data_IF_759101398063
#
_entry.id   IF_759101398063
#
_cell.length_a   1.000
_cell.length_b   1.000
_cell.length_c   1.000
_cell.angle_alpha   90.00
_cell.angle_beta   90.00
_cell.angle_gamma   90.00
#
_symmetry.space_group_name_H-M   'P 1'
#
loop_
_entity.id
_entity.type
_entity.pdbx_description
1 polymer ?
#
# COMPACT_ATOMS: atom_id res chain seq x y z
N UNK A 1 -32.01 28.80 58.24
CA UNK A 1 -31.69 27.46 57.42
C UNK A 1 -33.14 26.83 57.12
N UNK A 2 -33.82 28.10 57.45
CA UNK A 2 -35.63 27.78 56.52
C UNK A 2 -35.53 28.45 55.51
N UNK A 3 -34.66 29.33 54.91
CA UNK A 3 -34.44 29.58 53.19
C UNK A 3 -33.92 28.69 52.39
N UNK A 4 -33.26 27.41 52.94
CA UNK A 4 -32.80 26.42 52.12
C UNK A 4 -33.43 25.10 52.50
N UNK A 5 -34.49 25.11 53.24
CA UNK A 5 -35.36 23.85 53.26
C UNK A 5 -36.68 24.67 51.92
N UNK A 6 -36.98 25.91 52.34
CA UNK A 6 -37.92 26.17 51.24
C UNK A 6 -37.65 25.63 49.83
N UNK A 7 -36.25 26.46 49.41
CA UNK A 7 -35.86 26.56 48.29
C UNK A 7 -35.50 24.87 47.62
N UNK A 8 -35.00 23.95 48.56
CA UNK A 8 -35.23 22.66 48.75
C UNK A 8 -36.60 21.90 48.16
N UNK A 9 -37.49 22.42 48.37
CA UNK A 9 -38.45 21.67 48.76
C UNK A 9 -39.49 22.59 47.33
N UNK A 10 -39.01 23.54 47.25
CA UNK A 10 -39.95 24.24 45.83
C UNK A 10 -38.81 23.57 44.65
N UNK A 11 -37.93 23.49 44.62
CA UNK A 11 -37.17 22.60 43.85
C UNK A 11 -37.79 20.96 43.28
N UNK A 12 -37.87 20.39 44.32
CA UNK A 12 -38.61 19.06 44.12
C UNK A 12 -40.49 19.10 43.96
N UNK A 13 -40.53 20.11 44.26
CA UNK A 13 -42.09 19.87 43.54
C UNK A 13 -41.84 20.52 42.25
N UNK A 14 -41.08 21.14 41.79
CA UNK A 14 -41.17 21.73 40.01
C UNK A 14 -40.97 20.85 39.55
N UNK A 15 -39.83 19.47 40.23
CA UNK A 15 -39.27 18.08 39.46
C UNK A 15 -40.29 17.57 39.40
N UNK A 16 -41.29 17.40 39.95
CA UNK A 16 -42.46 15.77 40.01
C UNK A 16 -43.24 16.25 38.95
N UNK A 17 -43.64 16.87 38.33
CA UNK A 17 -43.96 16.82 36.76
C UNK A 17 -43.20 16.23 35.80
N UNK A 18 -42.19 16.66 35.97
CA UNK A 18 -41.25 16.49 35.29
C UNK A 18 -41.02 14.70 34.79
N UNK A 19 -40.68 14.05 36.07
CA UNK A 19 -41.10 12.86 36.44
C UNK A 19 -41.91 11.98 36.03
N UNK A 20 -43.37 12.23 36.62
CA UNK A 20 -44.26 11.59 36.01
C UNK A 20 -44.27 11.55 34.26
N UNK A 21 -44.20 12.62 33.85
CA UNK A 21 -44.07 12.70 31.92
C UNK A 21 -42.93 11.48 32.08
N UNK A 22 -41.81 11.52 32.33
CA UNK A 22 -40.41 10.61 31.78
C UNK A 22 -41.30 9.74 32.20
N UNK A 23 -41.20 8.82 33.37
CA UNK A 23 -42.45 7.45 33.63
C UNK A 23 -43.31 7.56 32.70
N UNK A 24 -44.25 8.25 32.27
CA UNK A 24 -44.99 7.56 30.88
C UNK A 24 -44.77 7.47 30.24
N UNK A 25 -43.55 8.56 29.31
CA UNK A 25 -43.01 8.00 28.20
C UNK A 25 -41.80 6.94 28.10
N UNK A 26 -41.16 6.88 29.10
CA UNK A 26 -40.35 5.72 29.78
C UNK A 26 -41.58 4.42 29.52
N UNK A 27 -42.57 4.20 30.19
CA UNK A 27 -43.38 3.01 29.61
C UNK A 27 -44.18 2.41 28.76
N UNK A 28 -44.47 3.67 27.68
CA UNK A 28 -45.25 3.73 26.40
C UNK A 28 -43.80 3.65 25.62
N UNK A 29 -42.45 3.76 25.72
CA UNK A 29 -41.54 3.59 24.75
C UNK A 29 -40.54 2.08 25.04
N UNK A 30 -41.09 2.07 26.24
CA UNK A 30 -40.61 0.14 26.27
C UNK A 30 -41.51 -0.91 25.63
N UNK A 31 -43.01 -0.27 25.46
CA UNK A 31 -43.91 -0.99 25.08
C UNK A 31 -43.70 -0.72 23.50
N UNK A 32 -43.62 0.03 23.08
CA UNK A 32 -43.07 0.24 21.83
C UNK A 32 -41.51 -0.53 21.21
N UNK A 33 -41.13 -0.73 21.77
CA UNK A 33 -39.67 -1.23 21.81
C UNK A 33 -39.64 -2.40 21.57
N UNK A 34 -40.94 -3.19 22.62
CA UNK A 34 -40.72 -5.08 22.95
C UNK A 34 -41.76 -5.42 21.52
N UNK A 35 -42.48 -4.05 21.02
CA UNK A 35 -43.22 -4.48 19.98
C UNK A 35 -42.29 -4.55 18.54
N UNK A 36 -41.33 -3.73 18.50
CA UNK A 36 -40.52 -3.57 17.70
C UNK A 36 -39.83 -4.61 17.16
N UNK A 37 -38.93 -4.98 18.37
CA UNK A 37 -38.29 -5.99 18.38
C UNK A 37 -38.99 -7.71 18.10
N UNK A 38 -39.96 -7.76 18.53
CA UNK A 38 -40.98 -9.01 17.85
C UNK A 38 -41.23 -8.82 16.33
N UNK A 39 -41.62 -7.41 15.98
CA UNK A 39 -41.77 -7.31 14.55
C UNK A 39 -40.50 -7.95 13.66
N UNK A 40 -39.12 -6.83 13.93
CA UNK A 40 -37.84 -7.61 13.55
C UNK A 40 -37.49 -9.07 13.42
N UNK A 41 -37.66 -9.29 14.75
CA UNK A 41 -37.35 -11.12 14.89
C UNK A 41 -38.06 -12.00 13.53
N UNK A 42 -39.30 -11.49 13.73
CA UNK A 42 -40.56 -12.35 12.98
C UNK A 42 -39.84 -11.76 11.19
N UNK A 43 -39.97 -10.60 11.01
CA UNK A 43 -39.47 -10.41 9.62
C UNK A 43 -37.83 -11.07 8.94
N UNK A 44 -36.96 -11.29 9.87
CA UNK A 44 -35.72 -11.68 9.55
C UNK A 44 -35.60 -13.52 9.86
N UNK A 45 -37.16 -13.78 10.28
CA UNK A 45 -36.72 -15.13 10.49
C UNK A 45 -37.98 -15.61 9.22
N UNK A 46 -38.75 -14.64 8.24
CA UNK A 46 -38.78 -15.07 6.97
C UNK A 46 -37.74 -15.07 5.65
N UNK A 47 -36.74 -14.52 5.99
CA UNK A 47 -35.46 -14.22 4.95
C UNK A 47 -34.39 -15.63 5.76
N UNK A 48 -34.53 -15.86 3.99
CA UNK A 48 -33.34 -17.10 4.26
C UNK A 48 -31.91 -16.79 4.24
N UNK A 49 -31.51 -15.65 5.45
CA UNK A 49 -29.87 -14.94 4.90
C UNK A 49 -28.96 -15.93 6.26
N UNK A 50 -29.70 -16.90 6.86
CA UNK A 50 -29.21 -17.64 8.25
C UNK A 50 -28.53 -18.68 7.60
N UNK A 51 -29.46 -19.46 6.59
CA UNK A 51 -28.81 -20.55 6.07
C UNK A 51 -27.74 -21.30 5.09
N UNK A 52 -27.21 -19.79 4.31
CA UNK A 52 -25.84 -19.40 3.26
C UNK A 52 -25.14 -18.74 4.51
N UNK A 53 -24.91 -18.00 5.55
CA UNK A 53 -23.81 -17.45 6.44
C UNK A 53 -23.20 -18.00 7.45
N UNK A 54 -24.27 -18.84 8.35
CA UNK A 54 -23.98 -19.52 9.80
C UNK A 54 -24.06 -21.09 9.67
N UNK A 55 -23.23 -21.60 8.63
CA UNK A 55 -22.92 -23.04 8.64
C UNK A 55 -22.70 -23.35 10.29
N UNK A 56 -23.19 -23.52 11.20
CA UNK A 56 -22.93 -23.84 12.35
C UNK A 56 -23.45 -23.25 13.99
N UNK A 57 -24.14 -21.74 13.78
CA UNK A 57 -24.47 -21.74 14.80
C UNK A 57 -26.33 -21.25 14.44
N UNK A 58 -26.48 -21.70 16.06
CA UNK A 58 -28.44 -21.73 16.36
C UNK A 58 -28.90 -20.46 15.89
N UNK A 59 -29.64 -20.10 14.89
CA UNK A 59 -30.11 -19.74 13.72
C UNK A 59 -30.94 -18.87 14.79
N UNK A 60 -31.90 -19.38 15.45
CA UNK A 60 -33.03 -18.82 16.64
C UNK A 60 -32.20 -17.88 17.36
N UNK A 61 -31.05 -17.83 17.91
CA UNK A 61 -30.15 -16.87 18.45
C UNK A 61 -29.47 -15.38 17.90
N UNK A 62 -28.97 -15.64 16.63
CA UNK A 62 -28.73 -14.64 15.49
C UNK A 62 -29.91 -13.60 15.47
N UNK A 63 -31.21 -14.10 15.10
CA UNK A 63 -32.40 -13.28 14.67
C UNK A 63 -32.96 -12.78 15.94
N UNK A 64 -32.61 -13.64 17.43
CA UNK A 64 -33.04 -12.93 18.73
C UNK A 64 -31.98 -11.63 18.85
N UNK A 65 -30.82 -11.95 18.54
CA UNK A 65 -29.69 -11.07 18.78
C UNK A 65 -29.60 -9.56 18.23
N UNK A 66 -29.91 -9.56 16.83
CA UNK A 66 -30.32 -8.66 15.97
C UNK A 66 -31.32 -7.66 16.33
N UNK A 67 -32.56 -8.64 17.17
CA UNK A 67 -33.86 -8.28 17.57
C UNK A 67 -34.00 -7.75 19.04
N UNK A 68 -32.71 -7.97 19.79
CA UNK A 68 -32.49 -7.33 20.61
C UNK A 68 -31.45 -6.02 20.45
N UNK A 69 -30.49 -6.03 19.24
CA UNK A 69 -30.29 -4.53 18.85
C UNK A 69 -30.75 -3.39 18.65
N UNK A 70 -32.24 -3.97 17.90
CA UNK A 70 -33.15 -2.99 17.80
C UNK A 70 -33.88 -2.40 19.08
N UNK A 71 -34.13 -3.56 19.87
CA UNK A 71 -34.81 -2.97 20.97
C UNK A 71 -33.99 -2.38 21.86
N UNK A 72 -32.85 -2.45 22.16
CA UNK A 72 -31.51 -1.33 22.93
C UNK A 72 -31.69 0.13 22.16
N UNK A 73 -31.44 -0.28 20.65
CA UNK A 73 -31.23 1.04 20.35
C UNK A 73 -32.39 2.02 20.83
N UNK A 74 -33.87 1.33 20.51
CA UNK A 74 -35.33 2.20 20.59
C UNK A 74 -35.30 2.30 21.97
N UNK A 75 -34.55 1.84 22.92
CA UNK A 75 -34.62 1.99 24.29
C UNK A 75 -33.57 2.62 24.95
N UNK A 76 -32.41 3.20 23.97
CA UNK A 76 -31.70 4.50 24.25
C UNK A 76 -32.57 5.97 23.96
N UNK A 77 -33.73 5.70 22.61
CA UNK A 77 -34.07 7.12 22.09
C UNK A 77 -34.71 6.92 23.34
N UNK A 78 -35.48 6.06 23.94
CA UNK A 78 -36.65 6.17 24.77
C UNK A 78 -36.19 6.94 26.12
N UNK A 79 -34.73 6.67 26.72
CA UNK A 79 -34.03 7.00 27.78
C UNK A 79 -33.35 8.63 27.61
N UNK A 80 -33.02 8.58 25.84
CA UNK A 80 -32.58 10.25 25.61
C UNK A 80 -33.84 10.98 25.89
N UNK A 81 -34.97 10.79 25.19
CA UNK A 81 -36.10 11.60 25.55
C UNK A 81 -36.64 11.72 27.28
N UNK A 82 -36.87 10.55 27.94
CA UNK A 82 -36.71 10.48 28.93
C UNK A 82 -35.92 11.70 30.04
N UNK A 83 -34.39 11.06 29.31
CA UNK A 83 -33.65 12.22 30.63
C UNK A 83 -33.65 14.10 29.86
N UNK A 84 -34.04 14.46 28.45
CA UNK A 84 -34.07 15.80 27.80
C UNK A 84 -35.51 16.15 29.42
N UNK A 85 -36.54 15.48 29.21
CA UNK A 85 -37.58 15.99 29.87
C UNK A 85 -37.08 16.24 31.71
N UNK A 86 -36.44 15.32 32.34
CA UNK A 86 -35.47 15.40 33.27
C UNK A 86 -34.73 16.78 33.49
N UNK A 87 -34.27 17.37 32.02
CA UNK A 87 -33.57 18.43 32.06
C UNK A 87 -31.85 18.06 32.08
N UNK A 88 -31.55 16.99 31.51
CA UNK A 88 -30.13 16.62 31.74
C UNK A 88 -29.98 17.04 30.20
N UNK A 89 -29.89 17.90 29.16
CA UNK A 89 -29.66 18.15 27.92
C UNK A 89 -28.44 18.46 27.62
N UNK A 90 -27.49 18.96 28.59
CA UNK A 90 -26.14 19.08 28.36
C UNK A 90 -25.24 17.56 28.40
N UNK A 91 -25.44 16.69 28.59
CA UNK A 91 -24.80 15.23 28.84
C UNK A 91 -25.22 14.13 27.04
N UNK A 92 -27.06 14.84 26.85
CA UNK A 92 -27.22 13.86 25.95
C UNK A 92 -26.66 14.32 24.12
N UNK A 93 -26.13 15.95 24.20
CA UNK A 93 -26.37 15.66 22.79
C UNK A 93 -24.90 14.67 21.92
N UNK A 94 -23.72 14.45 22.83
CA UNK A 94 -22.71 13.54 22.69
C UNK A 94 -23.84 12.10 22.38
N UNK A 95 -24.41 11.87 22.89
CA UNK A 95 -25.19 10.34 22.60
C UNK A 95 -26.30 10.47 21.67
N UNK A 96 -26.80 11.14 21.42
CA UNK A 96 -27.68 11.81 20.46
C UNK A 96 -27.17 12.04 18.96
N UNK A 97 -25.76 12.49 19.65
CA UNK A 97 -24.78 12.32 18.30
C UNK A 97 -24.14 11.01 17.34
N UNK A 98 -23.60 10.30 18.46
CA UNK A 98 -23.74 8.88 18.58
C UNK A 98 -24.89 7.97 18.08
N UNK A 99 -25.76 8.08 18.03
CA UNK A 99 -27.23 7.20 17.58
C UNK A 99 -27.58 7.70 16.31
N UNK A 100 -27.30 9.11 16.18
CA UNK A 100 -27.83 9.81 14.79
C UNK A 100 -26.76 8.87 13.60
N UNK A 101 -25.38 9.01 13.89
CA UNK A 101 -24.24 8.43 13.18
C UNK A 101 -24.11 6.81 13.03
N UNK A 102 -24.69 6.12 14.21
CA UNK A 102 -25.37 4.83 13.91
C UNK A 102 -26.43 4.43 13.21
N UNK A 103 -27.61 5.55 13.27
CA UNK A 103 -28.63 5.02 12.44
C UNK A 103 -27.97 5.37 10.80
N UNK A 104 -27.04 6.29 10.73
CA UNK A 104 -26.57 6.25 8.96
C UNK A 104 -25.63 5.39 8.73
N UNK A 105 -25.15 4.77 9.79
CA UNK A 105 -24.57 3.50 9.25
C UNK A 105 -25.46 2.37 8.52
N UNK A 106 -26.58 2.34 8.86
CA UNK A 106 -27.51 1.42 8.46
C UNK A 106 -27.59 1.70 7.22
N UNK A 107 -28.14 2.30 6.67
CA UNK A 107 -28.07 3.00 5.00
C UNK A 107 -26.93 2.36 4.41
N UNK A 108 -25.76 3.44 4.83
CA UNK A 108 -24.02 2.96 4.50
C UNK A 108 -24.12 1.63 3.95
N UNK A 109 -24.12 0.76 5.19
CA UNK A 109 -24.00 -0.65 5.20
C UNK A 109 -24.91 -1.51 3.59
N UNK A 110 -25.66 -1.19 3.76
CA UNK A 110 -26.28 -1.38 2.13
C UNK A 110 -25.33 -1.17 0.69
N UNK A 111 -25.28 -0.03 0.52
CA UNK A 111 -24.24 0.14 -0.18
C UNK A 111 -23.22 -0.18 -0.15
N UNK A 112 -22.38 -0.19 0.89
CA UNK A 112 -21.29 -1.17 1.13
C UNK A 112 -21.19 -2.29 0.50
N UNK A 113 -22.29 -2.85 0.83
CA UNK A 113 -22.37 -4.48 0.78
C UNK A 113 -22.61 -4.81 -0.81
N UNK A 114 -23.64 -3.97 -1.37
CA UNK A 114 -23.70 -3.57 -2.83
C UNK A 114 -22.09 -3.36 -3.73
N UNK A 115 -21.62 -2.48 -3.07
CA UNK A 115 -20.27 -2.16 -3.96
C UNK A 115 -19.19 -3.75 -3.88
N UNK A 116 -19.27 -3.87 -2.94
CA UNK A 116 -18.59 -5.30 -2.31
C UNK A 116 -18.95 -5.95 -2.88
N UNK A 117 -20.37 -6.54 -3.11
CA UNK A 117 -20.75 -7.53 -4.11
C UNK A 117 -20.41 -7.63 -5.78
N UNK A 118 -21.06 -6.29 -5.67
CA UNK A 118 -20.35 -5.97 -7.72
C UNK A 118 -18.77 -6.00 -7.60
N UNK A 119 -17.90 -5.53 -6.52
CA UNK A 119 -16.36 -5.59 -7.02
C UNK A 119 -16.11 -7.39 -7.10
N UNK A 120 -16.72 -8.35 -5.99
CA UNK A 120 -16.52 -9.29 -5.95
C UNK A 120 -16.47 -10.33 -7.20
N UNK A 121 -17.62 -9.83 -7.74
CA UNK A 121 -18.38 -10.47 -9.22
C UNK A 121 -17.52 -10.31 -10.21
N UNK A 122 -17.39 -8.89 -10.48
CA UNK A 122 -16.23 -8.31 -11.17
C UNK A 122 -14.79 -8.99 -11.11
N UNK A 123 -14.40 -8.82 -10.20
CA UNK A 123 -12.89 -9.37 -9.79
C UNK A 123 -12.99 -11.09 -10.22
N UNK A 124 -14.36 -11.29 -9.62
CA UNK A 124 -14.32 -13.37 -10.02
C UNK A 124 -14.42 -13.11 -11.32
N UNK A 125 -15.17 -12.66 -12.40
CA UNK A 125 -15.57 -12.89 -13.80
C UNK A 125 -14.12 -12.21 -14.09
N UNK A 126 -13.42 -11.47 -14.05
CA UNK A 126 -11.77 -10.83 -14.26
C UNK A 126 -10.96 -11.98 -14.30
N UNK A 127 -10.40 -12.38 -13.15
CA UNK A 127 -9.77 -13.41 -12.67
C UNK A 127 -9.94 -15.02 -13.25
N UNK A 128 -11.11 -15.28 -13.88
CA UNK A 128 -11.63 -16.45 -14.33
C UNK A 128 -11.51 -16.16 -16.12
N UNK A 129 -11.53 -14.73 -16.67
CA UNK A 129 -10.75 -14.41 -18.05
C UNK A 129 -8.93 -15.26 -17.99
N UNK A 130 -8.21 -14.66 -17.36
CA UNK A 130 -6.76 -15.10 -17.26
C UNK A 130 -6.84 -16.58 -16.94
N UNK A 131 -7.97 -17.55 -16.92
CA UNK A 131 -7.35 -19.22 -16.88
C UNK A 131 -7.58 -19.65 -18.02
N UNK A 132 -9.02 -18.15 -18.99
CA UNK A 132 -8.90 -18.77 -20.52
C UNK A 132 -7.87 -18.42 -21.22
N UNK A 133 -7.16 -17.29 -20.67
CA UNK A 133 -5.78 -16.88 -21.58
C UNK A 133 -4.32 -17.75 -21.25
N UNK A 134 -4.46 -18.48 -19.98
CA UNK A 134 -3.40 -19.49 -19.65
C UNK A 134 -3.34 -20.41 -20.65
N UNK A 135 -4.37 -20.89 -21.05
CA UNK A 135 -4.84 -22.32 -21.92
C UNK A 135 -3.82 -22.10 -23.66
N UNK A 136 -3.95 -20.55 -23.83
CA UNK A 136 -3.11 -20.03 -24.70
C UNK A 136 -1.58 -20.10 -24.69
N UNK A 137 -1.13 -19.65 -23.83
CA UNK A 137 0.23 -19.36 -22.60
C UNK A 137 0.21 -21.59 -22.88
N UNK A 138 -0.25 -22.06 -22.10
CA UNK A 138 -0.07 -23.89 -22.30
C UNK A 138 0.89 -24.36 -24.15
N UNK A 139 -0.07 -23.83 -24.47
CA UNK A 139 0.28 -24.43 -26.17
C UNK A 139 1.62 -23.78 -26.63
N UNK A 140 1.93 -22.43 -25.94
CA UNK A 140 3.67 -21.99 -26.26
C UNK A 140 4.65 -22.46 -25.89
N UNK A 141 4.19 -22.92 -23.82
CA UNK A 141 5.25 -23.68 -23.09
C UNK A 141 5.43 -24.60 -23.31
N UNK A 142 4.39 -25.53 -23.88
CA UNK A 142 4.72 -27.08 -23.96
C UNK A 142 6.07 -27.65 -24.53
N UNK A 143 6.59 -26.43 -25.44
CA UNK A 143 8.05 -26.78 -25.56
C UNK A 143 9.46 -26.80 -24.88
N UNK A 144 8.76 -26.58 -24.02
CA UNK A 144 9.91 -26.05 -22.54
C UNK A 144 9.87 -26.16 -21.67
N UNK A 145 9.03 -27.83 -21.05
CA UNK A 145 9.20 -28.81 -20.58
C UNK A 145 8.66 -28.51 -18.70
N UNK A 146 8.15 -26.90 -18.60
CA UNK A 146 7.49 -26.73 -17.31
C UNK A 146 6.09 -27.55 -16.74
N UNK A 147 6.43 -28.52 -15.77
CA UNK A 147 5.19 -29.49 -15.20
C UNK A 147 4.37 -28.97 -14.55
N UNK A 148 4.35 -27.67 -14.22
CA UNK A 148 3.60 -27.10 -13.17
C UNK A 148 2.88 -25.52 -13.47
N UNK A 149 2.46 -25.04 -14.57
CA UNK A 149 2.09 -24.44 -15.05
C UNK A 149 0.43 -24.01 -15.01
N UNK A 150 -0.40 -25.16 -14.62
CA UNK A 150 -1.52 -25.45 -13.79
C UNK A 150 -1.26 -24.31 -12.48
N UNK A 151 -0.37 -24.62 -11.62
CA UNK A 151 0.16 -23.78 -10.61
C UNK A 151 0.26 -22.91 -10.54
N UNK A 152 0.73 -22.02 -11.51
CA UNK A 152 1.55 -20.56 -12.34
C UNK A 152 0.02 -19.98 -12.38
N UNK A 153 -1.01 -20.83 -13.39
CA UNK A 153 -1.86 -19.69 -13.73
C UNK A 153 -3.12 -19.50 -12.57
N UNK A 154 -3.50 -21.02 -11.27
CA UNK A 154 -4.27 -20.83 -10.75
C UNK A 154 -3.39 -19.63 -9.65
N UNK A 155 -2.21 -18.98 -9.10
CA UNK A 155 -1.45 -18.28 -8.44
C UNK A 155 -1.30 -17.02 -9.40
N UNK A 156 -1.52 -16.68 -10.29
CA UNK A 156 -2.05 -15.64 -11.39
C UNK A 156 -3.79 -15.23 -11.33
N UNK A 157 -4.33 -15.92 -10.96
CA UNK A 157 -6.25 -15.92 -11.28
C UNK A 157 -6.05 -15.45 -9.35
N UNK A 158 -5.36 -15.90 -8.28
CA UNK A 158 -5.91 -15.72 -7.43
C UNK A 158 -5.18 -13.59 -7.00
N UNK A 159 -3.68 -13.98 -7.61
CA UNK A 159 -3.01 -12.27 -7.34
C UNK A 159 -4.23 -11.31 -8.36
N UNK A 160 -4.80 -11.43 -9.21
CA UNK A 160 -5.62 -11.02 -10.33
C UNK A 160 -7.03 -10.52 -9.61
N UNK A 161 -7.52 -11.37 -8.71
CA UNK A 161 -8.83 -11.24 -8.13
C UNK A 161 -8.11 -10.61 -7.07
N UNK A 162 -7.23 -10.91 -6.37
CA UNK A 162 -6.86 -9.75 -4.93
C UNK A 162 -6.95 -8.29 -5.48
N UNK A 163 -5.78 -7.80 -6.69
CA UNK A 163 -5.55 -6.54 -7.10
C UNK A 163 -6.89 -6.41 -7.68
N UNK A 164 -7.80 -6.26 -8.20
CA UNK A 164 -9.00 -5.90 -8.61
C UNK A 164 -10.12 -5.61 -7.36
N UNK A 165 -10.01 -6.69 -6.43
CA UNK A 165 -10.91 -6.76 -4.91
C UNK A 165 -10.80 -5.73 -4.34
N UNK A 166 -9.39 -5.48 -3.88
CA UNK A 166 -9.26 -4.36 -2.93
C UNK A 166 -9.72 -3.23 -3.22
N UNK A 167 -9.40 -2.75 -4.15
CA UNK A 167 -10.41 -1.31 -4.76
C UNK A 167 -11.46 -1.43 -4.08
N UNK A 168 -12.39 -2.30 -4.60
CA UNK A 168 -13.83 -2.49 -4.69
C UNK A 168 -13.84 -2.77 -2.55
N UNK A 169 -13.35 -3.10 -2.18
CA UNK A 169 -13.21 -3.68 -0.84
C UNK A 169 -13.08 -2.01 0.45
N UNK A 170 -12.14 -1.51 -0.39
CA UNK A 170 -12.00 -0.24 0.18
C UNK A 170 -13.36 0.82 -0.04
N UNK A 171 -13.74 0.68 -1.57
CA UNK A 171 -14.56 1.35 -1.61
C UNK A 171 -15.69 1.17 -0.72
N UNK A 172 -16.44 -0.08 -0.47
CA UNK A 172 -16.76 -0.26 0.08
C UNK A 172 -16.68 0.28 1.95
N UNK A 173 -15.86 -0.29 1.85
CA UNK A 173 -15.25 0.88 3.65
C UNK A 173 -15.77 2.30 2.99
N UNK A 174 -15.12 3.19 1.97
CA UNK A 174 -15.62 4.84 1.88
C UNK A 174 -16.92 4.71 2.18
N UNK A 175 -18.09 3.39 1.02
CA UNK A 175 -19.47 3.58 1.42
C UNK A 175 -20.21 3.77 2.86
N UNK A 176 -19.24 2.75 3.79
CA UNK A 176 -19.56 2.81 5.49
C UNK A 176 -19.18 4.15 6.05
N UNK A 177 -18.65 4.95 5.36
CA UNK A 177 -17.90 6.06 6.30
C UNK A 177 -16.79 5.63 6.77
N UNK A 178 -16.17 4.65 6.70
CA UNK A 178 -15.12 4.20 7.59
C UNK A 178 -14.14 4.33 7.77
N UNK A 179 -13.69 6.32 7.49
CA UNK A 179 -12.04 6.45 7.06
C UNK A 179 -10.96 6.45 8.02
N UNK A 180 -11.46 5.97 9.46
CA UNK A 180 -10.20 5.45 10.06
C UNK A 180 -9.29 3.87 9.38
N UNK A 181 -10.16 3.25 8.50
CA UNK A 181 -9.70 2.18 8.00
C UNK A 181 -9.71 2.58 6.27
N UNK A 182 -10.59 3.17 5.89
CA UNK A 182 -10.42 3.53 4.22
C UNK A 182 -9.12 4.60 4.04
N UNK A 183 -8.74 5.36 4.83
CA UNK A 183 -8.03 6.16 4.87
C UNK A 183 -6.70 5.55 4.61
N UNK A 184 -6.36 4.89 5.53
CA UNK A 184 -4.61 4.14 5.67
C UNK A 184 -4.50 3.13 4.07
N UNK A 185 -5.74 2.50 3.95
CA UNK A 185 -6.03 1.64 2.41
C UNK A 185 -5.99 2.58 1.34
N UNK A 186 -6.69 3.46 1.26
CA UNK A 186 -6.16 4.42 0.45
C UNK A 186 -4.87 4.79 0.01
N UNK A 187 -4.07 5.39 1.31
CA UNK A 187 -2.74 5.55 1.04
C UNK A 187 -1.97 4.72 0.25
N UNK A 188 -2.05 3.58 0.70
CA UNK A 188 -1.52 2.40 0.44
C UNK A 188 -1.80 1.82 -1.17
N UNK A 189 -3.00 1.86 -1.42
CA UNK A 189 -3.55 1.98 -2.86
C UNK A 189 -2.33 2.73 -3.40
N UNK A 190 -2.75 4.37 -3.49
CA UNK A 190 -2.23 5.20 -4.29
C UNK A 190 -0.56 5.10 -3.73
N UNK A 191 -0.03 4.61 -2.78
CA UNK A 191 1.93 4.35 -2.74
C UNK A 191 2.01 3.06 -4.36
N UNK A 192 1.26 2.49 -3.96
CA UNK A 192 1.25 0.99 -4.90
C UNK A 192 1.25 1.00 -6.30
N UNK A 193 -0.01 2.29 -6.73
CA UNK A 193 -0.20 2.72 -8.03
C UNK A 193 0.95 3.46 -8.32
N UNK A 194 1.53 4.36 -7.63
CA UNK A 194 2.59 5.38 -7.99
C UNK A 194 3.95 4.40 -8.37
N UNK A 195 3.93 3.29 -7.09
CA UNK A 195 5.21 2.39 -7.33
C UNK A 195 5.42 2.13 -8.44
N UNK A 196 4.29 1.27 -8.95
CA UNK A 196 3.96 0.98 -10.43
C UNK A 196 4.84 2.13 -11.97
N UNK A 197 4.64 3.29 -11.92
CA UNK A 197 4.76 4.12 -12.43
C UNK A 197 6.15 4.34 -12.45
N UNK A 198 6.84 4.57 -11.07
CA UNK A 198 8.18 4.89 -10.80
C UNK A 198 9.00 3.60 -11.65
N UNK A 199 8.90 2.07 -10.97
CA UNK A 199 9.25 0.79 -11.96
C UNK A 199 9.31 1.05 -13.18
N UNK A 200 8.13 1.61 -14.21
CA UNK A 200 8.13 1.67 -15.23
C UNK A 200 9.35 3.09 -15.62
N UNK A 201 9.35 3.82 -15.37
CA UNK A 201 10.39 4.78 -15.02
C UNK A 201 11.67 4.43 -15.04
N UNK A 202 12.28 4.00 -14.42
CA UNK A 202 13.53 3.38 -13.59
C UNK A 202 14.11 2.30 -14.52
N UNK A 203 13.03 1.63 -15.09
CA UNK A 203 13.33 0.62 -15.99
C UNK A 203 13.79 1.34 -17.52
N UNK A 204 13.31 1.95 -17.65
CA UNK A 204 13.62 2.55 -18.72
C UNK A 204 14.76 3.85 -18.82
N UNK A 205 14.61 4.51 -17.90
CA UNK A 205 16.31 4.81 -17.54
C UNK A 205 17.37 3.88 -17.63
N UNK A 206 16.86 3.10 -16.69
CA UNK A 206 18.19 1.74 -16.90
C UNK A 206 18.60 1.29 -18.04
N UNK A 207 17.63 1.32 -19.01
CA UNK A 207 17.47 0.54 -20.53
C UNK A 207 18.26 1.91 -20.81
N UNK A 208 18.08 3.37 -21.07
CA UNK A 208 18.90 4.38 -21.98
C UNK A 208 20.20 4.38 -20.99
N UNK A 209 20.54 4.08 -20.04
CA UNK A 209 21.54 3.81 -19.27
C UNK A 209 22.77 2.78 -20.00
N UNK A 210 22.35 1.38 -19.72
CA UNK A 210 23.07 0.00 -20.76
C UNK A 210 23.31 0.66 -21.97
N UNK A 211 22.11 0.72 -22.59
CA UNK A 211 22.54 1.01 -24.36
C UNK A 211 23.05 2.13 -24.63
N UNK A 212 22.50 3.14 -24.30
CA UNK A 212 23.47 4.59 -24.87
C UNK A 212 25.00 4.48 -24.08
N UNK A 213 25.23 3.84 -22.95
CA UNK A 213 26.50 3.76 -22.35
C UNK A 213 27.52 2.84 -23.31
N UNK A 214 27.14 1.73 -23.60
CA UNK A 214 27.33 0.75 -24.14
C UNK A 214 28.07 1.64 -25.88
N UNK A 215 27.12 2.60 -26.29
CA UNK A 215 27.29 3.14 -27.41
C UNK A 215 28.70 4.02 -27.01
N UNK A 216 28.62 4.55 -26.51
CA UNK A 216 29.67 5.98 -25.64
C UNK A 216 30.75 5.22 -25.37
N UNK A 217 30.98 3.91 -24.69
CA UNK A 217 32.22 3.66 -24.51
C UNK A 217 32.52 3.12 -25.52
N UNK A 218 31.69 2.59 -27.37
CA UNK A 218 32.73 2.30 -28.00
C UNK A 218 33.08 3.40 -28.62
N UNK A 219 32.26 4.84 -28.77
CA UNK A 219 33.31 5.95 -29.37
C UNK A 219 34.12 6.03 -28.65
N UNK A 220 34.42 6.24 -27.00
CA UNK A 220 34.98 6.31 -26.57
C UNK A 220 36.58 5.60 -26.60
N UNK A 221 36.55 4.27 -26.94
CA UNK A 221 37.45 3.31 -26.92
C UNK A 221 38.06 3.69 -28.62
N UNK A 222 37.43 3.56 -29.15
CA UNK A 222 38.07 4.52 -30.75
C UNK A 222 38.51 5.67 -30.99
N UNK A 223 38.08 6.58 -29.78
CA UNK A 223 38.83 8.01 -30.05
C UNK A 223 39.76 7.57 -28.98
N UNK A 224 40.19 7.07 -28.29
CA UNK A 224 41.33 6.45 -27.35
C UNK A 224 42.06 5.86 -27.84
N UNK A 225 41.95 5.04 -28.96
CA UNK A 225 42.93 4.10 -29.59
C UNK A 225 43.27 5.72 -30.95
N UNK A 226 42.68 6.33 -31.46
CA UNK A 226 42.61 7.37 -32.53
C UNK A 226 43.95 8.40 -31.76
N UNK A 227 44.00 8.82 -30.34
CA UNK A 227 44.74 9.40 -30.06
C UNK A 227 46.17 8.76 -29.57
N UNK A 228 46.09 7.31 -29.60
CA UNK A 228 47.31 6.37 -29.11
C UNK A 228 47.46 5.81 -28.44
N UNK A 229 46.56 6.65 -27.21
CA UNK A 229 46.79 5.94 -25.57
C UNK A 229 47.20 4.48 -25.45
N UNK A 230 46.70 3.49 -26.46
CA UNK A 230 47.74 2.17 -25.98
C UNK A 230 49.18 2.22 -26.29
N UNK A 231 49.43 2.99 -27.35
CA UNK A 231 51.24 3.73 -27.31
C UNK A 231 51.74 4.53 -25.95
N UNK A 232 51.16 5.04 -25.60
CA UNK A 232 51.50 5.62 -24.42
C UNK A 232 51.41 4.76 -22.92
N UNK A 233 50.25 3.62 -23.03
CA UNK A 233 50.25 2.50 -22.17
C UNK A 233 51.62 1.39 -22.41
N UNK A 234 52.21 1.09 -23.63
CA UNK A 234 53.68 0.58 -24.04
C UNK A 234 54.46 1.53 -23.60
N UNK A 235 54.61 2.70 -23.85
CA UNK A 235 55.94 3.59 -23.67
C UNK A 235 55.89 3.41 -22.00
N UNK A 236 54.99 3.23 -21.16
CA UNK A 236 54.91 3.18 -19.72
C UNK A 236 55.11 1.77 -19.35
N UNK A 237 55.19 1.15 -20.24
CA UNK A 237 55.29 -0.61 -19.35
C UNK A 237 54.23 -0.62 -19.11
N UNK A 238 53.12 -0.79 -19.07
CA UNK A 238 51.79 -0.98 -17.95
C UNK A 238 51.13 -2.17 -18.36
N UNK A 239 51.72 -2.33 -20.18
CA UNK A 239 50.83 -3.56 -20.51
C UNK A 239 51.28 -5.18 -19.99
N UNK A 240 52.20 -5.18 -18.64
CA UNK A 240 52.47 -6.38 -17.80
C UNK A 240 51.24 -6.51 -16.75
N UNK A 241 50.60 -5.15 -16.65
CA UNK A 241 49.48 -4.59 -15.57
C UNK A 241 48.26 -5.21 -16.35
N UNK A 242 48.33 -5.07 -17.33
CA UNK A 242 46.86 -5.13 -18.61
C UNK A 242 47.11 -6.90 -19.16
N UNK A 243 45.78 -7.23 -18.71
CA UNK A 243 45.53 -8.81 -19.40
C UNK A 243 45.81 -9.52 -20.73
N UNK A 244 46.01 -10.41 -20.68
CA UNK A 244 46.21 -10.52 -22.21
C UNK A 244 45.01 -10.64 -23.36
N UNK A 245 45.48 -9.86 -24.59
CA UNK A 245 44.52 -9.66 -25.42
C UNK A 245 43.81 -7.94 -24.93
N UNK A 246 44.05 -7.74 -23.83
CA UNK A 246 43.42 -6.06 -23.60
C UNK A 246 44.36 -5.09 -24.17
N UNK A 247 43.79 -3.94 -24.58
CA UNK A 247 44.44 -2.45 -24.61
C UNK A 247 43.99 -1.82 -23.78
N UNK A 248 44.81 -0.45 -23.28
CA UNK A 248 44.49 0.11 -22.48
C UNK A 248 43.14 1.35 -22.55
N UNK A 249 43.09 1.51 -24.35
CA UNK A 249 42.22 2.60 -24.28
C UNK A 249 40.57 1.65 -24.15
N UNK A 250 40.74 0.37 -24.42
CA UNK A 250 39.55 -0.50 -23.93
C UNK A 250 39.04 -0.75 -22.43
N UNK A 251 40.29 -0.80 -22.04
CA UNK A 251 40.26 -1.17 -20.21
C UNK A 251 39.34 0.69 -20.10
N UNK A 252 39.73 1.74 -20.39
CA UNK A 252 39.62 2.74 -20.09
C UNK A 252 38.21 3.11 -20.39
N UNK A 253 38.09 2.77 -21.68
CA UNK A 253 36.51 2.76 -22.08
C UNK A 253 35.46 1.78 -21.38
N UNK A 254 35.42 0.70 -20.87
CA UNK A 254 34.90 0.27 -20.56
C UNK A 254 34.51 0.21 -18.72
N UNK A 255 35.78 0.95 -18.02
CA UNK A 255 35.49 1.40 -17.55
C UNK A 255 34.53 2.71 -16.68
N UNK A 256 34.74 3.68 -18.02
CA UNK A 256 33.79 4.53 -18.02
C UNK A 256 31.95 4.27 -18.32
N UNK A 257 32.03 3.12 -19.32
CA UNK A 257 31.11 2.07 -19.46
C UNK A 257 30.23 2.01 -17.77
N UNK A 258 31.09 1.33 -16.99
CA UNK A 258 31.04 0.58 -15.95
C UNK A 258 30.16 1.90 -14.94
N UNK A 259 31.24 3.43 -14.85
CA UNK A 259 30.36 4.34 -13.93
C UNK A 259 29.49 4.72 -14.45
N UNK A 260 29.03 4.97 -15.79
CA UNK A 260 27.80 5.41 -16.50
C UNK A 260 26.74 4.40 -15.93
N UNK A 261 26.74 2.56 -16.56
CA UNK A 261 25.61 1.73 -15.77
C UNK A 261 25.78 2.05 -14.36
N UNK A 262 26.36 2.31 -13.84
CA UNK A 262 26.34 2.02 -11.94
C UNK A 262 25.48 3.43 -11.63
N UNK A 263 25.94 5.04 -12.23
CA UNK A 263 25.13 5.99 -12.12
C UNK A 263 23.64 5.90 -12.65
N UNK A 264 23.51 4.78 -14.07
CA UNK A 264 22.05 4.77 -13.73
C UNK A 264 21.52 3.83 -13.44
N UNK A 265 22.14 3.03 -12.53
CA UNK A 265 21.87 2.22 -11.57
C UNK A 265 21.29 2.71 -10.07
N UNK A 266 21.87 3.81 -10.00
CA UNK A 266 22.07 4.63 -8.90
C UNK A 266 20.47 5.59 -9.05
N UNK A 267 20.34 6.33 -10.19
CA UNK A 267 19.08 6.74 -10.90
C UNK A 267 17.85 6.43 -10.82
N UNK A 268 17.71 5.30 -11.21
CA UNK A 268 16.58 4.15 -11.05
C UNK A 268 16.76 4.40 -9.76
N UNK A 269 17.30 3.44 -8.91
CA UNK A 269 16.92 3.22 -7.41
C UNK A 269 16.68 4.48 -6.76
N UNK A 270 17.24 5.61 -7.02
CA UNK A 270 16.54 7.10 -6.45
C UNK A 270 14.99 6.40 -6.98
N UNK A 271 14.71 6.83 -8.19
CA UNK A 271 13.27 7.10 -8.75
C UNK A 271 12.10 5.64 -7.92
N UNK A 272 12.81 4.58 -7.48
CA UNK A 272 12.53 3.79 -7.01
C UNK A 272 12.01 4.46 -5.27
N UNK A 273 12.55 5.86 -4.75
CA UNK A 273 12.53 6.22 -3.13
C UNK A 273 13.13 5.17 -2.38
N UNK A 274 13.84 4.24 -2.93
CA UNK A 274 15.04 4.09 -2.58
C UNK A 274 16.10 4.54 -1.29
N UNK A 275 16.09 5.49 -1.02
CA UNK A 275 16.78 6.64 -0.51
C UNK A 275 17.95 5.64 0.63
N UNK A 276 17.62 5.38 1.11
CA UNK A 276 18.86 3.96 1.73
C UNK A 276 19.68 3.40 1.19
N UNK A 277 19.09 2.57 -0.27
CA UNK A 277 20.31 1.80 -1.07
C UNK A 277 20.68 3.39 -1.79
N UNK A 278 20.40 3.82 -2.78
CA UNK A 278 20.55 5.37 -3.17
C UNK A 278 22.16 5.93 -2.28
N UNK A 279 21.84 6.02 -1.11
CA UNK A 279 23.06 6.42 -0.55
C UNK A 279 24.31 5.50 0.05
N UNK A 280 23.92 3.87 0.00
CA UNK A 280 24.53 2.96 -0.01
C UNK A 280 25.65 3.05 -1.08
N UNK A 281 24.84 2.95 -2.40
CA UNK A 281 25.14 3.02 -3.67
C UNK A 281 26.35 4.12 -4.11
N UNK A 282 25.67 5.09 -3.56
CA UNK A 282 26.70 6.54 -4.04
C UNK A 282 28.32 6.80 -3.17
N UNK A 283 28.19 5.89 -2.17
CA UNK A 283 29.28 6.01 -1.08
C UNK A 283 30.10 5.20 -1.80
N UNK A 284 29.81 3.93 -2.45
CA UNK A 284 30.11 2.44 -3.00
C UNK A 284 31.11 2.93 -4.80
N UNK A 285 29.76 4.39 -5.20
CA UNK A 285 30.46 4.99 -6.38
C UNK A 285 31.76 6.07 -5.72
N UNK A 286 31.60 6.52 -4.44
CA UNK A 286 32.94 7.23 -4.11
C UNK A 286 33.72 6.48 -4.39
N UNK A 287 33.33 5.69 -3.33
CA UNK A 287 35.09 4.60 -2.91
C UNK A 287 35.79 4.48 -4.29
N UNK A 288 34.51 3.50 -5.63
CA UNK A 288 35.49 3.22 -6.28
C UNK A 288 35.90 4.39 -7.38
N UNK A 289 35.36 5.49 -7.12
CA UNK A 289 35.97 6.91 -7.61
C UNK A 289 37.65 6.95 -6.98
N UNK A 290 37.40 7.17 -5.93
CA UNK A 290 38.64 6.80 -4.54
C UNK A 290 39.81 6.05 -5.05
N UNK A 291 39.57 4.49 -5.34
CA UNK A 291 40.42 3.54 -6.04
C UNK A 291 40.77 3.74 -7.18
N UNK A 292 39.85 4.22 -8.42
CA UNK A 292 40.39 4.80 -9.40
C UNK A 292 41.67 5.89 -9.38
N UNK A 293 41.23 7.24 -8.71
CA UNK A 293 42.03 8.22 -8.76
C UNK A 293 43.54 7.23 -8.13
N UNK A 294 42.99 6.79 -6.95
CA UNK A 294 44.91 5.81 -6.40
C UNK A 294 45.66 5.37 -7.24
N UNK A 295 44.98 4.81 -8.29
CA UNK A 295 45.15 3.57 -9.53
C UNK A 295 45.89 4.97 -10.81
N UNK A 296 45.13 5.73 -10.76
CA UNK A 296 45.84 6.82 -12.04
C UNK A 296 46.83 7.68 -10.88
N UNK A 297 47.28 7.92 -9.63
CA UNK A 297 48.48 8.46 -9.10
C UNK A 297 49.45 7.24 -9.40
N UNK A 298 49.20 6.33 -9.04
CA UNK A 298 50.25 5.04 -9.28
C UNK A 298 50.75 4.82 -10.61
N UNK A 299 50.18 4.78 -11.41
CA UNK A 299 50.15 4.89 -12.90
C UNK A 299 51.29 6.07 -13.05
N UNK A 300 51.01 7.37 -12.66
CA UNK A 300 52.02 8.43 -12.68
C UNK A 300 53.19 8.33 -12.03
N UNK A 301 53.13 7.77 -10.87
CA UNK A 301 54.63 7.86 -10.13
C UNK A 301 55.33 6.82 -10.86
N UNK A 302 54.91 5.53 -11.26
CA UNK A 302 55.69 4.97 -12.06
C UNK A 302 56.38 5.30 -13.38
N UNK A 303 55.14 6.00 -14.09
CA UNK A 303 56.04 6.67 -15.14
C UNK A 303 57.28 7.61 -15.28
N UNK A 304 57.40 8.65 -13.58
CA UNK A 304 58.32 9.17 -13.14
C UNK A 304 59.17 8.73 -12.82
N UNK A 305 58.70 7.24 -12.18
CA UNK A 305 60.20 6.13 -11.39
C UNK A 305 60.87 5.83 -12.73
N UNK A 306 60.66 5.11 -14.00
CA UNK A 306 61.00 5.03 -14.86
C UNK A 306 62.32 5.79 -15.66
N UNK A 307 61.54 7.00 -15.78
CA UNK A 307 62.51 8.73 -16.19
C UNK A 307 63.80 8.49 -15.89
N UNK A 308 63.03 8.68 -14.37
CA UNK A 308 64.45 9.04 -13.37
C UNK A 308 65.42 7.99 -13.43
N UNK A 309 64.86 6.84 -13.14
CA UNK A 309 65.80 5.15 -13.45
C UNK A 309 66.59 5.07 -15.21
N UNK A 310 66.11 6.04 -16.12
CA UNK A 310 66.63 5.72 -17.14
C UNK A 310 67.80 7.44 -17.64
N UNK A 311 67.59 8.58 -16.68
CA UNK A 311 68.19 9.30 -17.05
C UNK A 311 69.56 9.02 -16.24
N UNK A 312 69.15 8.51 -13.98
CA UNK A 312 70.34 8.08 -13.90
C UNK A 312 70.77 7.09 -14.60
N UNK A 313 70.89 6.02 -15.22
CA UNK A 313 71.57 4.95 -15.91
C UNK A 313 72.29 5.37 -17.25
N UNK A 314 72.11 6.78 -17.71
CA UNK A 314 72.71 7.38 -18.55
C UNK A 314 73.77 7.82 -18.88
N UNK A 315 73.63 8.99 -17.51
CA UNK A 315 74.96 9.71 -16.47
C UNK A 315 75.65 8.75 -15.76
#
# INVERSE_FOLDING_TARGET
MENQLENFADRVVDFLPGLLGALVVLLIGWLIARGIKMLVVKLLRRTSWDEKLLRGSNVDDSNKFIGNIFYYIIMIMVILVVLEILGVDEVLTPLENMLGEFLMFIPNLVGAVLIGFVGYLLAKFVSNLVTIGGNFLDRLVDKTGFKDTDKLVSILKKIVFNIIFIPFLIQAFNALEMEAISGPANRILAGFTEMIGQIIIAAAILLVFVWGGKYLARFLEDLFNSMGMDRLAQSLRLQNMIGAGQSFSKLAANLIYFFLVFFGVITAVEILGLDRLTETLNQILEVTGQILFGLVILAIGNYISVIIYDTLRKG
#
